data_IF_151924248745
#
_entry.id   IF_151924248745
#
_cell.length_a   1.000
_cell.length_b   1.000
_cell.length_c   1.000
_cell.angle_alpha   90.00
_cell.angle_beta   90.00
_cell.angle_gamma   90.00
#
_symmetry.space_group_name_H-M   'P 1'
#
loop_
_entity.id
_entity.type
_entity.pdbx_description
1 polymer ?
#
# COMPACT_ATOMS: atom_id res chain seq x y z
N UNK A 1 14.99 -4.05 -23.04
CA UNK A 1 14.15 -3.15 -22.62
C UNK A 1 13.65 -3.02 -21.66
N UNK A 2 13.67 -2.63 -20.55
CA UNK A 2 12.83 -2.22 -19.77
C UNK A 2 11.40 -1.20 -19.71
N UNK A 3 10.89 -1.62 -18.77
CA UNK A 3 9.55 -0.52 -19.30
C UNK A 3 9.13 -0.96 -18.27
N UNK A 4 8.35 0.53 -17.65
CA UNK A 4 7.83 1.16 -15.92
C UNK A 4 6.47 1.68 -16.29
N UNK A 5 5.66 1.43 -15.33
CA UNK A 5 3.93 1.85 -15.35
C UNK A 5 3.50 1.40 -14.04
N UNK A 6 2.65 2.39 -13.72
CA UNK A 6 1.87 2.35 -12.64
C UNK A 6 0.51 1.67 -13.21
N UNK A 7 -0.22 0.93 -13.51
CA UNK A 7 -0.85 -0.15 -14.30
C UNK A 7 -0.58 -1.11 -15.42
N UNK A 8 -0.89 -2.01 -16.18
CA UNK A 8 -0.76 -2.48 -17.08
C UNK A 8 -1.36 -2.30 -18.31
N UNK A 9 -2.48 -0.96 -18.22
CA UNK A 9 -3.27 -0.29 -19.88
C UNK A 9 -2.45 -0.03 -20.14
N UNK A 10 -1.40 1.07 -19.66
CA UNK A 10 -0.43 2.19 -20.17
C UNK A 10 0.42 1.28 -20.79
N UNK A 11 1.13 -0.01 -20.16
CA UNK A 11 1.91 -1.02 -21.08
C UNK A 11 1.44 -1.53 -22.35
N UNK A 12 0.51 -1.92 -22.16
CA UNK A 12 -0.87 -2.79 -23.24
C UNK A 12 -0.83 -1.71 -24.21
N UNK A 13 -1.06 0.27 -24.53
CA UNK A 13 -0.90 1.49 -25.55
C UNK A 13 0.28 1.34 -25.56
N UNK A 14 1.29 0.92 -25.51
CA UNK A 14 2.83 0.29 -25.45
C UNK A 14 3.10 -0.68 -26.55
N UNK A 15 1.59 -1.38 -26.62
CA UNK A 15 1.87 -2.32 -27.51
C UNK A 15 2.45 -3.80 -27.02
N UNK A 16 2.67 -3.51 -25.80
CA UNK A 16 3.43 -4.86 -24.62
C UNK A 16 1.94 -5.68 -25.22
N UNK A 17 2.08 -7.46 -24.68
CA UNK A 17 1.37 -8.48 -24.78
C UNK A 17 1.65 -9.46 -23.52
N UNK A 18 0.89 -9.65 -23.00
CA UNK A 18 1.04 -10.58 -21.76
C UNK A 18 0.82 -11.42 -21.87
N UNK A 19 1.26 -13.05 -21.60
CA UNK A 19 1.12 -14.59 -21.36
C UNK A 19 0.34 -14.61 -19.58
N UNK A 20 -0.55 -15.54 -19.03
CA UNK A 20 -0.67 -16.02 -18.22
C UNK A 20 0.80 -17.24 -17.90
N UNK A 21 1.32 -16.97 -16.25
CA UNK A 21 2.01 -17.52 -16.22
C UNK A 21 1.71 -18.88 -15.39
N UNK A 22 1.44 -20.18 -15.86
CA UNK A 22 0.21 -21.18 -15.16
C UNK A 22 0.82 -21.47 -13.62
N UNK A 23 2.20 -21.42 -13.76
CA UNK A 23 3.28 -21.92 -12.61
C UNK A 23 2.82 -20.50 -11.41
N UNK A 24 2.61 -19.40 -11.63
CA UNK A 24 2.60 -18.05 -10.79
C UNK A 24 1.27 -17.98 -10.41
N UNK A 25 0.38 -18.21 -11.52
CA UNK A 25 -0.92 -18.40 -11.19
C UNK A 25 -1.66 -19.93 -10.14
N UNK A 26 -0.81 -21.05 -10.04
CA UNK A 26 -1.16 -21.65 -9.35
C UNK A 26 -0.86 -22.09 -8.01
N UNK A 27 0.66 -20.73 -7.70
CA UNK A 27 0.85 -20.39 -6.46
C UNK A 27 0.02 -19.09 -6.26
N UNK A 28 -0.52 -18.16 -6.64
CA UNK A 28 -1.37 -16.74 -6.36
C UNK A 28 -2.47 -17.60 -5.96
N UNK A 29 -3.24 -18.78 -6.41
CA UNK A 29 -4.47 -19.33 -6.02
C UNK A 29 -3.89 -20.33 -5.15
N UNK A 30 -3.24 -20.84 -4.48
CA UNK A 30 -2.84 -21.87 -3.27
C UNK A 30 -2.45 -21.18 -2.13
N UNK A 31 -1.94 -19.29 -2.15
CA UNK A 31 -1.27 -18.70 -0.88
C UNK A 31 -1.62 -17.35 -1.56
N UNK A 32 -2.88 -16.88 -1.96
CA UNK A 32 -3.35 -15.41 -2.10
C UNK A 32 -2.70 -14.55 -0.81
N UNK A 33 -2.59 -15.04 0.05
CA UNK A 33 -2.13 -13.72 0.93
C UNK A 33 -0.73 -13.86 0.89
N UNK A 34 0.15 -14.61 0.09
CA UNK A 34 1.34 -14.46 0.02
C UNK A 34 1.48 -13.29 -1.16
N UNK A 35 1.50 -12.24 -0.59
CA UNK A 35 2.42 -11.16 -1.60
C UNK A 35 4.09 -11.42 -2.37
N UNK A 36 4.06 -11.40 -3.27
CA UNK A 36 5.36 -11.25 -4.00
C UNK A 36 5.81 -10.44 -5.11
N UNK A 37 6.83 -10.02 -5.55
CA UNK A 37 6.79 -9.17 -6.80
C UNK A 37 6.74 -9.74 -8.56
N UNK A 38 6.57 -11.20 -8.01
CA UNK A 38 5.99 -11.75 -8.86
C UNK A 38 4.74 -11.78 -9.31
N UNK A 39 3.94 -11.90 -10.66
CA UNK A 39 2.81 -11.74 -11.30
C UNK A 39 1.92 -12.78 -11.78
N UNK A 40 1.07 -12.65 -11.84
CA UNK A 40 0.49 -14.21 -12.63
C UNK A 40 0.87 -13.72 -14.01
N UNK A 41 1.67 -12.97 -14.82
CA UNK A 41 2.30 -12.32 -15.70
C UNK A 41 3.25 -12.27 -16.08
N UNK A 42 3.50 -13.77 -17.63
CA UNK A 42 4.89 -13.48 -17.90
C UNK A 42 5.67 -12.48 -18.23
N UNK A 43 7.17 -12.53 -17.56
CA UNK A 43 7.91 -11.17 -18.40
C UNK A 43 7.40 -9.86 -17.44
N UNK A 44 6.30 -9.89 -16.16
CA UNK A 44 5.77 -8.28 -15.54
C UNK A 44 6.14 -8.88 -14.46
N UNK A 45 6.69 -8.23 -13.39
CA UNK A 45 7.09 -8.29 -12.24
C UNK A 45 6.45 -6.77 -11.80
N UNK A 46 6.04 -6.94 -10.31
CA UNK A 46 5.27 -5.52 -9.52
C UNK A 46 6.62 -5.11 -8.33
N UNK A 47 6.96 -3.72 -8.98
CA UNK A 47 7.72 -3.47 -7.62
C UNK A 47 7.27 -2.56 -6.09
N UNK A 48 7.31 -3.13 -5.21
CA UNK A 48 6.97 -3.39 -4.00
C UNK A 48 7.06 -2.11 -3.45
N UNK A 49 5.80 -1.80 -2.74
CA UNK A 49 5.93 -0.61 -1.86
C UNK A 49 6.98 -1.03 -0.77
N UNK A 50 7.86 0.55 -0.59
CA UNK A 50 9.25 0.61 0.29
C UNK A 50 10.26 -0.32 -0.65
N UNK A 51 10.54 -0.99 -1.63
CA UNK A 51 11.74 -1.24 -2.39
C UNK A 51 12.02 -0.22 -3.56
N UNK A 52 12.82 -0.10 -4.25
CA UNK A 52 13.63 1.02 -5.28
C UNK A 52 13.95 0.37 -6.25
N UNK A 53 14.07 0.77 -7.65
CA UNK A 53 14.71 0.42 -8.83
C UNK A 53 15.71 0.72 -8.93
N UNK A 54 17.34 0.56 -9.68
CA UNK A 54 18.27 0.80 -9.94
C UNK A 54 18.32 0.79 -11.29
N UNK A 55 18.46 1.28 -11.80
CA UNK A 55 18.21 1.21 -13.87
C UNK A 55 19.81 1.92 -14.22
N UNK A 56 21.04 1.04 -14.49
CA UNK A 56 21.90 1.20 -14.79
C UNK A 56 22.42 1.25 -16.43
N UNK A 57 23.29 1.16 -17.03
CA UNK A 57 23.95 0.21 -18.50
C UNK A 57 23.86 -1.48 -18.29
N UNK A 58 23.86 -1.74 -17.36
CA UNK A 58 24.60 -3.33 -17.13
C UNK A 58 23.38 -4.03 -16.71
N UNK A 59 22.10 -3.67 -16.25
CA UNK A 59 21.10 -3.69 -16.07
C UNK A 59 20.11 -2.95 -15.35
N UNK A 60 18.87 -3.77 -14.36
CA UNK A 60 18.14 -3.12 -13.47
C UNK A 60 18.41 -3.99 -11.72
N UNK A 61 18.66 -3.57 -10.63
CA UNK A 61 18.73 -3.82 -9.87
C UNK A 61 17.90 -3.47 -9.00
N UNK A 62 17.29 -4.47 -8.03
CA UNK A 62 16.37 -3.83 -7.12
C UNK A 62 16.66 -4.10 -5.30
N UNK A 63 16.62 -3.24 -4.68
CA UNK A 63 17.16 -2.55 -3.01
C UNK A 63 15.81 -2.22 -2.56
N UNK A 64 15.59 -3.30 -1.42
CA UNK A 64 14.24 -2.45 -0.53
C UNK A 64 14.98 -1.87 0.32
N UNK A 65 14.27 -0.48 0.47
CA UNK A 65 14.41 0.63 1.41
C UNK A 65 13.90 0.63 2.39
N UNK A 66 12.97 -0.10 2.81
CA UNK A 66 11.86 0.22 3.94
C UNK A 66 11.13 -1.55 3.96
N UNK A 67 10.99 -2.15 5.19
CA UNK A 67 10.03 -3.42 5.45
C UNK A 67 9.60 -3.32 6.70
N UNK A 68 7.81 -3.40 6.70
CA UNK A 68 7.60 -3.84 8.13
C UNK A 68 7.86 -4.66 8.77
N UNK A 69 8.78 -6.06 8.37
CA UNK A 69 9.38 -7.06 9.39
C UNK A 69 10.42 -6.35 10.14
N UNK A 70 11.25 -4.97 9.83
CA UNK A 70 12.02 -4.56 10.68
C UNK A 70 11.50 -3.65 11.94
N UNK A 71 9.64 -3.73 12.25
CA UNK A 71 9.54 -3.04 13.67
C UNK A 71 8.29 -3.95 14.00
N UNK A 72 8.65 -5.28 13.79
CA UNK A 72 7.60 -6.16 13.81
C UNK A 72 8.07 -7.60 15.21
N UNK A 73 9.20 -6.82 16.10
CA UNK A 73 9.99 -8.15 16.74
C UNK A 73 9.75 -8.01 18.36
N UNK A 74 10.01 -9.07 18.67
CA UNK A 74 9.23 -9.03 20.12
C UNK A 74 10.10 -8.08 21.08
N UNK A 75 11.10 -7.43 20.91
CA UNK A 75 11.54 -6.23 21.43
C UNK A 75 10.83 -4.92 21.05
N UNK A 76 10.08 -4.97 20.04
CA UNK A 76 9.39 -3.53 20.11
C UNK A 76 7.44 -3.79 20.18
N UNK A 77 7.36 -4.52 21.08
CA UNK A 77 6.05 -5.29 21.51
C UNK A 77 5.77 -4.11 22.84
N UNK A 78 4.79 -3.47 22.64
CA UNK A 78 3.61 -3.04 24.07
C UNK A 78 2.46 -3.60 24.67
N UNK A 79 3.60 -4.22 26.00
CA UNK A 79 2.62 -5.23 26.54
C UNK A 79 1.72 -4.41 27.05
N UNK A 80 2.25 -3.36 27.87
CA UNK A 80 0.79 -2.38 28.22
C UNK A 80 -0.66 -2.34 26.91
N UNK A 81 -1.51 -2.64 27.76
CA UNK A 81 -2.64 -2.61 26.73
C UNK A 81 -3.46 -1.17 26.32
N UNK A 82 -3.07 -0.34 27.70
CA UNK A 82 -3.65 1.15 27.43
C UNK A 82 -2.60 1.83 26.38
N UNK A 83 -1.15 1.56 26.64
CA UNK A 83 0.19 2.30 25.92
C UNK A 83 -0.42 1.47 24.33
N UNK A 84 -0.59 0.60 24.29
CA UNK A 84 -0.47 -0.09 22.62
C UNK A 84 -1.80 0.90 22.20
N UNK A 85 -2.69 0.58 22.65
CA UNK A 85 -4.01 1.63 22.30
C UNK A 85 -3.71 2.92 21.88
N UNK A 86 -3.65 3.60 23.13
CA UNK A 86 -2.58 5.14 22.96
C UNK A 86 -1.81 5.35 21.83
N UNK A 87 -1.01 4.44 21.30
CA UNK A 87 -0.03 4.34 19.86
C UNK A 87 -0.44 4.09 18.85
N UNK A 88 -1.46 3.19 18.61
CA UNK A 88 -1.92 2.84 17.78
C UNK A 88 -3.36 3.94 16.85
N UNK A 89 -4.30 4.94 18.45
CA UNK A 89 -4.38 5.99 18.43
C UNK A 89 -4.08 7.07 17.88
N UNK A 90 -2.49 7.71 18.19
CA UNK A 90 -1.69 8.29 17.64
C UNK A 90 -0.92 7.80 15.95
N UNK A 91 -1.06 7.10 15.95
CA UNK A 91 -0.38 6.52 14.48
C UNK A 91 -1.64 6.58 13.53
N UNK A 92 -2.94 6.34 14.32
CA UNK A 92 -3.86 6.93 13.31
C UNK A 92 -4.35 7.90 12.76
N UNK A 93 -4.17 8.95 13.49
CA UNK A 93 -4.26 10.39 13.59
C UNK A 93 -3.30 11.14 13.22
N UNK A 94 -2.18 10.46 13.31
CA UNK A 94 -0.71 11.20 12.45
C UNK A 94 -0.90 11.12 10.93
N UNK A 95 -1.62 9.73 10.71
CA UNK A 95 -1.80 9.07 9.72
C UNK A 95 -2.62 9.77 8.25
N UNK A 96 -3.93 10.06 9.20
CA UNK A 96 -5.48 10.70 8.43
C UNK A 96 -4.36 11.93 8.69
N UNK A 97 -4.18 13.01 9.46
CA UNK A 97 -3.78 14.45 8.86
C UNK A 97 -2.99 14.16 7.80
N UNK A 98 -1.99 13.63 7.90
CA UNK A 98 -0.82 13.76 6.87
C UNK A 98 -1.94 13.75 5.46
N UNK A 99 -2.69 13.09 5.37
CA UNK A 99 -3.25 12.31 4.25
C UNK A 99 -4.18 13.82 3.49
N UNK A 100 -4.69 14.49 4.51
CA UNK A 100 -5.54 15.99 4.40
C UNK A 100 -4.73 17.17 4.63
N UNK A 101 -3.13 17.34 4.96
CA UNK A 101 -2.49 18.29 5.05
C UNK A 101 -2.21 19.11 3.91
N UNK A 102 -2.66 20.14 3.68
CA UNK A 102 -2.81 21.34 2.67
C UNK A 102 -3.48 20.93 1.72
N UNK A 103 -5.14 20.33 2.03
CA UNK A 103 -6.27 20.23 1.47
C UNK A 103 -7.30 21.45 2.42
N UNK A 104 -8.14 21.76 2.33
CA UNK A 104 -9.30 22.39 2.41
C UNK A 104 -10.34 21.46 2.81
N UNK A 105 -10.66 20.64 2.16
CA UNK A 105 -11.52 19.80 2.00
C UNK A 105 -11.26 17.87 1.57
N UNK A 106 -11.29 17.54 2.06
CA UNK A 106 -12.18 16.03 1.62
C UNK A 106 -13.00 15.46 1.39
N UNK A 107 -13.10 14.63 1.06
CA UNK A 107 -14.28 13.23 0.73
C UNK A 107 -13.79 12.00 1.51
N UNK A 108 -14.62 11.87 2.09
CA UNK A 108 -14.68 10.34 3.06
C UNK A 108 -15.73 9.81 2.17
N UNK A 109 -15.15 8.06 2.14
CA UNK A 109 -15.81 7.10 1.51
C UNK A 109 -16.63 6.35 3.03
N UNK A 110 -17.72 6.05 3.33
CA UNK A 110 -18.64 5.53 4.73
C UNK A 110 -18.84 3.91 4.27
N UNK A 111 -18.35 3.23 4.92
CA UNK A 111 -19.05 1.97 4.44
C UNK A 111 -19.94 1.27 5.69
N UNK A 112 -19.84 2.16 6.68
CA UNK A 112 -20.84 1.44 8.49
C UNK A 112 -19.45 0.97 8.96
N UNK A 113 -18.78 0.48 8.64
CA UNK A 113 -17.70 -0.30 9.23
C UNK A 113 -16.85 0.84 10.43
N UNK A 114 -16.18 -0.19 11.39
CA UNK A 114 -15.42 0.57 12.74
C UNK A 114 -14.25 1.49 11.74
N UNK A 115 -13.71 1.10 10.72
CA UNK A 115 -12.52 1.58 10.18
C UNK A 115 -12.84 2.66 9.68
N UNK A 116 -14.02 2.85 9.02
CA UNK A 116 -13.89 4.41 8.59
C UNK A 116 -14.95 5.06 9.29
N UNK A 117 -15.50 4.83 10.78
CA UNK A 117 -15.63 5.73 11.96
C UNK A 117 -14.63 6.11 12.39
N UNK A 118 -13.40 5.13 12.31
CA UNK A 118 -12.30 5.72 13.07
C UNK A 118 -11.65 6.70 12.05
N UNK A 119 -11.84 6.59 11.19
CA UNK A 119 -10.63 7.77 10.18
C UNK A 119 -11.66 8.95 9.99
N UNK A 120 -13.15 8.93 10.07
CA UNK A 120 -14.03 9.93 10.42
C UNK A 120 -14.07 10.89 11.99
N UNK A 121 -13.75 10.18 13.31
CA UNK A 121 -13.36 10.94 14.12
C UNK A 121 -12.28 11.44 14.02
N UNK A 122 -10.94 10.82 13.65
CA UNK A 122 -9.74 11.49 13.03
C UNK A 122 -9.72 12.49 12.35
N UNK A 123 -10.47 12.94 11.57
CA UNK A 123 -10.77 13.62 10.36
C UNK A 123 -11.52 14.99 11.21
N UNK A 124 -12.19 14.79 12.09
CA UNK A 124 -12.54 15.62 12.76
C UNK A 124 -11.67 16.14 13.63
N UNK A 125 -10.68 15.48 14.02
CA UNK A 125 -9.59 16.64 14.74
C UNK A 125 -8.58 16.87 13.78
N UNK A 126 -8.92 17.37 12.48
CA UNK A 126 -8.29 18.01 11.77
C UNK A 126 -8.39 19.41 11.14
N UNK A 127 -9.66 19.50 11.45
CA UNK A 127 -10.23 20.80 11.09
C UNK A 127 -10.95 20.86 9.52
N UNK A 128 -10.48 20.30 8.76
CA UNK A 128 -10.82 19.82 7.38
C UNK A 128 -12.30 19.76 7.05
N UNK A 129 -12.69 20.49 5.84
CA UNK A 129 -14.04 20.29 5.74
C UNK A 129 -14.31 18.84 5.17
N UNK A 130 -14.81 18.22 5.71
CA UNK A 130 -15.26 16.55 5.21
C UNK A 130 -16.62 16.86 4.70
N UNK A 131 -16.54 15.99 3.51
CA UNK A 131 -17.89 16.03 2.84
C UNK A 131 -18.15 13.88 3.10
N UNK A 132 -18.98 13.18 3.67
CA UNK A 132 -19.18 11.92 3.53
C UNK A 132 -19.90 11.44 2.05
N UNK A 133 -19.47 10.30 1.64
CA UNK A 133 -20.37 9.71 0.12
C UNK A 133 -20.45 8.11 0.92
N UNK A 134 -21.81 7.43 0.87
CA UNK A 134 -21.96 5.93 0.91
C UNK A 134 -21.19 5.61 -0.38
N UNK A 135 -20.74 4.60 0.16
CA UNK A 135 -19.98 3.62 -1.82
C UNK A 135 -21.11 2.54 -1.92
#
# INVERSE_FOLDING_TARGET
>A
MLLVASDLALLSDLGCRFTVDPGALARHIAYPEWRRSETCLGGVEELRGGDRLLVSADGADRETLWSPWAFVGRDRMIDDPGEAARAVRNAVHLAVRARVTGHDRAVLLLSGGLDSAIVAASLKATGTEVRSASG
#
